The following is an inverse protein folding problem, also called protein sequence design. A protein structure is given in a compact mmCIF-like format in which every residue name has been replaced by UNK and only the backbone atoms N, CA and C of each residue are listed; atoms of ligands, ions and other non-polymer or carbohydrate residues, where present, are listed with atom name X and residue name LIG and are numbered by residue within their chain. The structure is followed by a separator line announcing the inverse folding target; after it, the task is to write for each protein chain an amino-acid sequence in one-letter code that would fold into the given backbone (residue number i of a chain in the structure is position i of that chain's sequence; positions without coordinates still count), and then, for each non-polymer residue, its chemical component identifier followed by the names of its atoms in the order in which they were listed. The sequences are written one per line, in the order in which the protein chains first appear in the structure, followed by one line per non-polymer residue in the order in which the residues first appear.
data_IF_143906950067
#
_entry.id   IF_143906950067
#
_cell.length_a   1.000
_cell.length_b   1.000
_cell.length_c   1.000
_cell.angle_alpha   90.00
_cell.angle_beta   90.00
_cell.angle_gamma   90.00
#
_symmetry.space_group_name_H-M   'P 1'
#
loop_
_entity.id
_entity.type
_entity.pdbx_description
1 polymer ?
#
# COMPACT_ATOMS: atom_id res chain seq x y z
N UNK A 1 18.12 16.59 6.58
CA UNK A 1 17.31 15.49 7.30
C UNK A 1 16.92 14.50 5.89
N UNK A 2 18.04 13.82 5.42
CA UNK A 2 17.70 12.60 5.08
C UNK A 2 17.00 11.15 5.14
N UNK A 3 15.97 10.99 4.38
CA UNK A 3 15.23 10.00 4.49
C UNK A 3 13.97 9.84 5.56
N UNK A 4 13.47 10.78 6.09
CA UNK A 4 12.42 10.91 6.85
C UNK A 4 12.11 10.07 7.54
N UNK A 5 11.26 8.94 6.52
CA UNK A 5 10.64 8.16 6.94
C UNK A 5 11.16 6.70 7.60
N UNK A 6 12.21 7.05 7.69
CA UNK A 6 13.37 6.00 8.40
C UNK A 6 13.26 6.22 9.56
N UNK A 7 12.66 6.98 10.77
CA UNK A 7 13.08 8.11 11.58
C UNK A 7 11.88 6.78 12.64
N UNK A 8 12.37 6.43 13.71
CA UNK A 8 11.47 5.47 14.53
C UNK A 8 11.07 6.79 15.56
N UNK A 9 10.68 7.72 15.12
CA UNK A 9 9.94 8.16 16.21
C UNK A 9 10.09 10.13 15.96
N UNK A 10 9.21 10.78 16.64
CA UNK A 10 9.75 12.18 16.14
C UNK A 10 11.25 12.98 17.64
N UNK A 11 11.09 12.14 18.28
CA UNK A 11 12.65 12.62 19.13
C UNK A 11 13.78 13.50 18.64
N UNK A 12 13.90 12.61 17.19
CA UNK A 12 15.49 13.17 16.56
C UNK A 12 15.02 14.59 16.25
N UNK A 13 13.83 14.47 15.50
CA UNK A 13 13.54 15.67 14.47
C UNK A 13 13.30 16.80 15.73
N UNK A 14 12.22 16.56 16.53
CA UNK A 14 12.01 17.86 18.02
C UNK A 14 13.17 18.25 18.43
N UNK A 15 14.28 17.52 18.66
CA UNK A 15 15.91 18.06 19.33
C UNK A 15 16.20 19.11 18.18
N UNK A 16 16.50 18.57 17.16
CA UNK A 16 16.92 19.21 15.80
C UNK A 16 16.19 20.40 15.40
N UNK A 17 14.71 20.79 15.34
CA UNK A 17 13.89 21.95 14.77
C UNK A 17 13.34 22.59 15.86
N UNK A 18 13.46 22.02 17.19
CA UNK A 18 13.00 23.13 18.31
C UNK A 18 14.34 23.14 19.08
N UNK A 19 14.50 22.44 19.67
CA UNK A 19 16.35 22.67 20.39
C UNK A 19 17.06 23.42 20.01
N UNK A 20 17.88 22.58 18.88
CA UNK A 20 19.02 23.23 18.21
C UNK A 20 18.64 24.45 16.92
N UNK A 21 17.40 24.54 17.24
CA UNK A 21 16.31 25.60 15.90
C UNK A 21 16.51 26.92 16.45
N UNK A 22 15.93 26.96 17.37
CA UNK A 22 15.75 27.95 18.47
C UNK A 22 16.43 28.95 18.92
N UNK A 23 18.32 28.36 18.63
CA UNK A 23 19.55 28.97 19.02
C UNK A 23 20.24 29.80 17.88
N UNK A 24 19.47 29.68 16.54
CA UNK A 24 19.95 30.47 15.30
C UNK A 24 18.64 31.55 15.18
N UNK A 25 19.20 32.07 14.56
CA UNK A 25 18.64 33.39 14.16
C UNK A 25 17.94 33.51 12.63
N UNK A 26 18.16 32.37 11.88
CA UNK A 26 17.48 32.21 10.77
C UNK A 26 17.84 30.34 9.90
N UNK A 27 17.94 29.35 10.83
CA UNK A 27 17.66 28.40 10.75
C UNK A 27 16.54 27.91 9.70
N UNK A 28 17.79 27.13 8.58
CA UNK A 28 16.92 26.74 7.08
C UNK A 28 17.11 25.23 7.63
N UNK A 29 15.52 24.43 7.34
CA UNK A 29 15.80 22.89 7.45
C UNK A 29 15.06 22.27 6.36
N UNK A 30 16.22 21.70 5.36
CA UNK A 30 15.77 20.67 4.44
C UNK A 30 15.34 18.91 4.62
N UNK A 31 14.01 18.97 4.51
CA UNK A 31 13.77 17.61 4.47
C UNK A 31 13.72 16.89 3.18
N UNK A 32 14.59 15.91 3.00
CA UNK A 32 14.13 15.21 2.08
C UNK A 32 13.31 14.21 2.12
N UNK A 33 13.00 13.33 1.64
CA UNK A 33 12.41 11.56 2.12
C UNK A 33 11.91 10.83 1.00
N UNK A 34 11.06 9.98 0.64
CA UNK A 34 10.63 9.09 0.27
C UNK A 34 9.20 9.07 0.94
N UNK A 35 8.57 8.09 0.27
CA UNK A 35 7.05 7.55 1.23
C UNK A 35 7.22 7.16 2.11
N UNK A 36 6.57 6.29 2.79
CA UNK A 36 7.00 5.34 3.94
C UNK A 36 5.52 4.37 3.89
N UNK A 37 5.73 3.90 4.97
CA UNK A 37 4.41 2.22 5.05
C UNK A 37 3.82 2.70 6.59
N UNK A 38 4.48 3.61 7.22
CA UNK A 38 3.88 4.10 8.74
C UNK A 38 3.23 5.29 8.66
N UNK A 39 1.89 5.73 8.85
CA UNK A 39 1.02 6.70 8.67
C UNK A 39 1.00 7.49 10.10
N UNK A 40 1.87 6.52 10.87
CA UNK A 40 1.45 6.92 12.41
C UNK A 40 3.05 8.11 12.45
N UNK A 41 3.85 7.68 11.80
CA UNK A 41 4.89 8.30 11.73
C UNK A 41 5.37 9.83 11.16
N UNK A 42 6.62 10.67 12.28
CA UNK A 42 6.64 11.89 11.83
C UNK A 42 6.49 12.18 10.37
N UNK A 43 7.32 10.91 9.44
CA UNK A 43 7.28 11.45 8.07
C UNK A 43 6.09 11.65 7.60
N UNK A 44 4.99 11.19 8.01
CA UNK A 44 3.92 10.94 7.72
C UNK A 44 2.85 12.39 8.35
N UNK A 45 3.18 12.72 9.32
CA UNK A 45 2.70 14.01 9.91
C UNK A 45 3.38 15.04 9.51
N UNK A 46 4.26 15.26 9.19
CA UNK A 46 5.10 16.34 7.87
C UNK A 46 4.55 16.43 6.44
N UNK A 47 4.56 15.36 5.63
CA UNK A 47 3.53 15.09 4.53
C UNK A 47 2.05 15.78 4.25
N UNK A 48 1.29 15.18 5.48
CA UNK A 48 0.06 15.58 5.64
C UNK A 48 0.09 17.29 5.82
N UNK A 49 0.76 17.82 6.62
CA UNK A 49 1.27 19.31 6.42
C UNK A 49 1.84 19.61 5.20
N UNK A 50 2.51 18.95 4.56
CA UNK A 50 2.88 19.36 3.17
C UNK A 50 1.19 19.71 2.31
N UNK A 51 0.92 18.41 1.99
CA UNK A 51 -0.45 18.59 1.48
C UNK A 51 -1.58 19.61 1.69
N UNK A 52 -1.39 19.85 3.31
CA UNK A 52 -2.85 20.78 3.41
C UNK A 52 -2.21 22.39 3.31
N UNK A 53 -1.06 22.30 3.23
CA UNK A 53 -0.59 23.66 2.49
C UNK A 53 -0.73 23.95 0.98
N UNK A 54 -0.17 22.89 0.46
CA UNK A 54 -0.34 22.56 -0.96
C UNK A 54 -1.95 23.05 -2.12
N UNK A 55 -2.82 22.33 -0.71
CA UNK A 55 -4.19 22.75 -1.11
C UNK A 55 -4.98 23.85 -0.04
N UNK A 56 -4.44 24.39 0.52
CA UNK A 56 -4.91 25.89 1.10
C UNK A 56 -5.66 25.86 1.82
N UNK A 57 -5.76 24.57 2.63
CA UNK A 57 -6.24 23.81 4.04
C UNK A 57 -5.37 24.50 4.97
N UNK A 58 -4.06 24.37 4.95
CA UNK A 58 -2.87 25.82 5.83
C UNK A 58 -2.32 26.67 5.24
N UNK A 59 -1.96 27.79 5.95
CA UNK A 59 -1.47 28.95 6.18
C UNK A 59 0.12 28.98 6.15
N UNK A 60 0.93 28.64 5.96
CA UNK A 60 2.38 28.38 6.72
C UNK A 60 3.74 28.79 6.15
N UNK A 61 4.01 30.01 5.80
CA UNK A 61 4.37 30.87 5.06
C UNK A 61 6.00 30.65 5.45
N UNK A 62 6.46 29.59 6.47
CA UNK A 62 7.47 28.96 6.51
C UNK A 62 7.76 28.21 6.10
N UNK A 63 7.12 27.54 5.51
CA UNK A 63 7.55 25.89 5.11
C UNK A 63 6.75 25.68 3.36
N UNK A 64 7.97 25.49 2.69
CA UNK A 64 7.37 25.06 1.29
C UNK A 64 7.73 23.87 1.03
N UNK A 65 6.45 23.35 0.64
CA UNK A 65 6.10 21.87 0.22
C UNK A 65 6.76 21.52 -1.06
N UNK A 66 7.04 20.15 -1.29
CA UNK A 66 7.33 19.98 -2.90
C UNK A 66 7.19 18.45 -2.62
N UNK A 67 6.24 18.05 -3.53
CA UNK A 67 5.88 16.57 -4.19
C UNK A 67 5.68 16.12 -5.04
N UNK A 68 6.91 15.20 -5.12
CA UNK A 68 7.05 14.48 -7.11
C UNK A 68 6.23 13.31 -6.34
N UNK A 69 4.81 12.73 -6.85
CA UNK A 69 4.69 11.38 -6.85
C UNK A 69 3.74 10.92 -7.39
N UNK A 70 2.87 9.93 -7.21
CA UNK A 70 1.65 9.88 -7.97
C UNK A 70 0.58 9.38 -6.72
N UNK A 71 -0.40 9.69 -7.12
CA UNK A 71 -1.58 9.29 -6.34
C UNK A 71 -1.80 8.16 -5.87
N UNK A 72 -2.49 7.24 -5.26
CA UNK A 72 -2.73 5.93 -4.87
C UNK A 72 -3.36 5.21 -5.29
N UNK A 73 -3.93 6.02 -6.34
CA UNK A 73 -5.26 4.91 -7.42
C UNK A 73 -4.96 4.87 -8.97
N UNK A 74 -4.00 6.06 -9.16
CA UNK A 74 -3.30 6.10 -10.58
C UNK A 74 -2.26 4.35 -10.61
N UNK A 75 -2.03 4.27 -12.10
CA UNK A 75 -1.99 3.18 -12.31
C UNK A 75 -0.45 3.03 -12.58
N UNK A 76 0.14 2.62 -11.65
CA UNK A 76 1.40 2.28 -11.28
C UNK A 76 2.62 1.59 -12.39
N UNK A 77 2.19 1.35 -13.41
CA UNK A 77 2.66 0.81 -14.73
C UNK A 77 2.41 1.58 -15.71
N UNK A 78 1.78 2.96 -15.58
CA UNK A 78 2.15 3.85 -16.84
C UNK A 78 3.12 4.78 -16.90
N UNK A 79 3.84 5.03 -18.16
CA UNK A 79 5.40 5.83 -18.37
C UNK A 79 4.86 7.33 -17.85
N UNK A 80 3.66 7.36 -17.94
CA UNK A 80 3.52 8.98 -17.51
C UNK A 80 3.68 9.68 -16.13
N UNK A 81 2.58 8.44 -15.83
CA UNK A 81 2.86 8.57 -14.12
C UNK A 81 4.02 8.60 -13.93
N UNK A 82 5.05 8.00 -14.10
CA UNK A 82 6.62 7.43 -13.84
C UNK A 82 7.17 8.67 -13.89
N UNK A 83 7.02 9.79 -15.34
CA UNK A 83 7.68 10.95 -15.81
C UNK A 83 7.41 11.89 -14.99
N UNK A 84 5.95 12.02 -14.59
CA UNK A 84 5.96 13.12 -13.71
C UNK A 84 6.20 12.69 -12.23
N UNK A 85 6.40 11.57 -11.48
CA UNK A 85 6.56 11.32 -10.07
C UNK A 85 8.37 11.10 -10.36
N UNK A 86 9.07 11.05 -11.08
CA UNK A 86 10.49 11.40 -11.29
C UNK A 86 11.20 12.49 -12.07
N UNK A 87 11.08 13.86 -11.93
CA UNK A 87 11.41 15.02 -12.35
C UNK A 87 12.75 14.34 -13.26
N UNK A 88 13.84 13.57 -13.05
CA UNK A 88 14.63 13.17 -13.21
C UNK A 88 14.88 12.33 -14.24
N UNK A 89 13.66 11.36 -14.56
CA UNK A 89 13.55 10.65 -15.56
C UNK A 89 14.44 10.73 -16.81
N UNK A 90 15.04 9.80 -17.50
CA UNK A 90 15.66 9.99 -18.52
C UNK A 90 16.95 11.02 -18.53
N UNK A 91 17.46 11.41 -17.04
CA UNK A 91 18.71 12.37 -16.85
C UNK A 91 19.26 11.51 -16.38
N UNK A 92 19.37 11.43 -15.35
CA UNK A 92 19.83 10.47 -13.84
C UNK A 92 19.08 9.03 -13.68
N UNK A 93 18.32 9.18 -14.05
CA UNK A 93 16.92 7.18 -14.00
C UNK A 93 17.19 7.02 -15.26
N UNK A 94 17.73 5.91 -15.95
CA UNK A 94 17.23 5.38 -17.01
C UNK A 94 15.54 5.02 -17.29
N UNK A 95 14.97 5.37 -18.22
CA UNK A 95 13.61 4.64 -18.48
C UNK A 95 13.47 3.01 -18.21
N UNK A 96 14.75 2.96 -19.13
CA UNK A 96 14.84 1.25 -19.26
C UNK A 96 15.22 0.60 -18.22
N UNK A 97 15.47 0.75 -16.78
CA UNK A 97 15.72 0.57 -15.91
C UNK A 97 14.27 0.48 -15.03
N UNK A 98 13.31 1.76 -15.03
CA UNK A 98 12.18 1.87 -14.30
C UNK A 98 11.07 1.03 -15.08
N UNK A 99 11.43 0.66 -16.49
CA UNK A 99 10.44 -0.32 -17.23
C UNK A 99 10.78 -2.18 -17.03
N UNK A 100 12.09 -2.06 -16.25
CA UNK A 100 12.29 -3.64 -16.05
C UNK A 100 12.63 -3.69 -14.71
N UNK A 101 12.38 -2.65 -13.34
CA UNK A 101 11.80 -2.47 -12.69
C UNK A 101 10.12 -2.79 -12.50
N UNK A 102 9.25 -2.11 -13.15
CA UNK A 102 8.12 -2.48 -13.40
C UNK A 102 7.68 -3.75 -13.42
N UNK A 103 8.67 -4.78 -14.45
CA UNK A 103 7.87 -5.88 -15.07
C UNK A 103 8.37 -6.68 -14.28
N UNK A 104 9.64 -6.45 -13.50
CA UNK A 104 9.75 -7.57 -11.91
C UNK A 104 8.67 -6.91 -11.02
N UNK A 105 8.10 -6.20 -10.59
CA UNK A 105 6.88 -6.29 -9.79
C UNK A 105 5.70 -6.60 -10.20
N UNK A 106 5.34 -6.55 -11.23
CA UNK A 106 4.01 -7.29 -12.38
C UNK A 106 3.70 -8.75 -11.51
N UNK A 107 5.06 -9.15 -11.26
CA UNK A 107 5.03 -11.08 -11.19
C UNK A 107 5.03 -10.78 -9.28
N UNK A 108 5.65 -10.10 -8.87
CA UNK A 108 5.79 -10.07 -7.16
C UNK A 108 5.19 -9.03 -6.63
N UNK A 109 4.06 -9.07 -5.73
CA UNK A 109 3.38 -8.35 -4.80
C UNK A 109 4.29 -7.31 -3.70
N UNK A 110 5.25 -7.93 -3.39
CA UNK A 110 6.36 -7.20 -3.04
C UNK A 110 6.89 -6.28 -3.35
N UNK A 111 7.55 -6.29 -4.35
CA UNK A 111 8.26 -5.42 -5.18
C UNK A 111 7.63 -4.53 -6.02
N UNK A 112 5.72 -4.91 -5.87
CA UNK A 112 5.05 -3.78 -6.48
C UNK A 112 5.00 -3.03 -5.31
N UNK A 113 5.07 -3.31 -4.40
CA UNK A 113 4.91 -2.17 -3.18
C UNK A 113 6.31 -1.77 -2.80
N UNK A 114 7.42 -2.35 -3.54
CA UNK A 114 8.77 -1.47 -3.21
C UNK A 114 8.94 -0.58 -4.39
N UNK A 115 7.99 -0.93 -5.61
CA UNK A 115 8.23 -0.12 -6.68
C UNK A 115 7.50 1.49 -6.73
N UNK A 116 5.74 1.26 -6.05
CA UNK A 116 5.20 1.77 -5.61
C UNK A 116 5.88 2.90 -5.02
N UNK A 117 6.39 2.61 -3.73
CA UNK A 117 7.02 3.66 -2.72
C UNK A 117 8.07 4.38 -3.24
N UNK A 118 9.44 3.37 -3.64
CA UNK A 118 10.76 4.01 -3.87
C UNK A 118 10.40 4.60 -5.58
N UNK A 119 9.54 4.53 -6.40
CA UNK A 119 9.32 5.02 -7.99
C UNK A 119 8.83 5.71 -8.18
N UNK A 120 7.23 5.59 -7.27
CA UNK A 120 6.16 7.08 -7.16
C UNK A 120 5.85 7.54 -6.01
N UNK A 121 6.49 7.63 -4.78
CA UNK A 121 6.59 8.17 -3.60
C UNK A 121 4.78 8.03 -3.35
N UNK A 122 4.28 6.53 -3.96
CA UNK A 122 3.01 6.05 -3.09
C UNK A 122 3.49 5.46 -1.23
N UNK A 123 2.33 6.11 -0.45
CA UNK A 123 2.26 5.65 0.43
C UNK A 123 1.39 4.13 0.58
N UNK A 124 2.55 2.96 0.96
CA UNK A 124 1.89 1.91 0.81
C UNK A 124 1.58 1.15 1.93
N UNK A 125 0.84 0.66 2.44
CA UNK A 125 0.79 -0.84 3.50
C UNK A 125 1.95 -1.51 3.35
N UNK A 126 2.92 -2.28 4.73
CA UNK A 126 3.98 -2.77 5.06
C UNK A 126 3.07 -4.43 4.95
N UNK A 127 1.93 -4.56 5.25
CA UNK A 127 1.25 -5.83 4.95
C UNK A 127 1.26 -5.58 2.95
N UNK A 128 1.99 -7.25 2.26
CA UNK A 128 1.80 -7.10 1.41
C UNK A 128 1.01 -8.28 1.13
N UNK A 129 -0.18 -7.95 -0.04
CA UNK A 129 -1.15 -8.84 -0.40
C UNK A 129 -0.52 -10.04 -0.83
N UNK A 130 -0.86 -11.41 0.05
CA UNK A 130 -0.15 -12.24 -0.48
C UNK A 130 -0.92 -12.72 -2.13
N UNK A 131 -2.09 -12.01 -2.38
CA UNK A 131 -2.57 -12.52 -3.49
C UNK A 131 -3.03 -11.38 -4.51
N UNK A 132 -2.86 -10.75 -5.92
CA UNK A 132 -3.03 -9.79 -6.46
C UNK A 132 -4.88 -9.76 -6.56
N UNK A 133 -5.46 -8.61 -6.40
CA UNK A 133 -6.81 -8.65 -6.39
C UNK A 133 -7.85 -8.89 -7.39
N UNK A 134 -6.97 -8.43 -8.86
CA UNK A 134 -7.73 -8.75 -10.20
C UNK A 134 -7.41 -10.03 -10.48
N UNK A 135 -6.64 -11.29 -9.96
CA UNK A 135 -6.57 -12.47 -10.05
C UNK A 135 -7.87 -13.10 -9.47
N UNK A 136 -7.85 -12.45 -7.64
CA UNK A 136 -8.89 -12.71 -7.16
C UNK A 136 -10.53 -12.42 -7.48
N UNK A 137 -10.58 -11.43 -7.91
CA UNK A 137 -11.68 -10.55 -8.69
C UNK A 137 -12.43 -11.65 -9.69
N UNK A 138 -10.98 -11.83 -10.57
CA UNK A 138 -11.42 -13.36 -11.72
C UNK A 138 -11.76 -14.52 -11.26
N UNK A 139 -11.59 -14.67 -9.82
CA UNK A 139 -11.84 -16.32 -9.55
C UNK A 139 -13.32 -16.27 -9.41
N UNK A 140 -14.08 -15.13 -8.97
CA UNK A 140 -15.92 -14.74 -8.47
C UNK A 140 -16.90 -15.75 -9.15
N UNK A 141 -16.44 -16.63 -9.92
CA UNK A 141 -17.77 -17.46 -10.80
C UNK A 141 -18.81 -17.91 -9.89
N UNK A 142 -19.98 -18.02 -10.24
CA UNK A 142 -21.39 -18.26 -9.46
C UNK A 142 -21.05 -20.27 -9.43
N UNK A 143 -21.06 -20.03 -7.95
CA UNK A 143 -21.11 -21.66 -7.55
C UNK A 143 -22.79 -22.11 -7.42
N UNK A 144 -22.88 -23.37 -8.43
CA UNK A 144 -24.45 -23.70 -7.34
C UNK A 144 -23.59 -24.90 -6.91
N UNK A 145 -24.00 -24.72 -5.13
CA UNK A 145 -24.44 -25.74 -4.29
C UNK A 145 -24.91 -27.15 -4.39
N UNK A 146 -26.51 -26.93 -5.21
CA UNK A 146 -27.00 -28.51 -5.99
C UNK A 146 -26.25 -29.32 -6.57
N UNK A 147 -25.75 -28.60 -7.19
CA UNK A 147 -24.60 -29.23 -8.40
C UNK A 147 -23.40 -30.04 -8.04
N UNK A 148 -22.96 -29.97 -6.74
CA UNK A 148 -22.25 -29.98 -5.87
C UNK A 148 -22.74 -31.12 -5.04
N UNK A 149 -23.65 -31.76 -4.91
CA UNK A 149 -24.08 -32.74 -3.82
C UNK A 149 -23.86 -34.29 -4.34
N UNK A 150 -22.78 -34.90 -3.16
CA UNK A 150 -22.18 -36.19 -3.38
C UNK A 150 -20.80 -36.01 -4.20
N UNK A 151 -20.20 -35.11 -4.35
CA UNK A 151 -19.05 -34.73 -4.42
C UNK A 151 -17.59 -35.07 -3.76
N UNK A 152 -16.67 -35.29 -3.99
CA UNK A 152 -15.87 -35.29 -2.56
C UNK A 152 -15.22 -33.60 -2.13
N UNK A 153 -15.07 -33.49 -1.25
CA UNK A 153 -15.01 -32.19 -0.86
C UNK A 153 -14.02 -32.15 0.53
N UNK A 154 -13.62 -31.05 0.71
CA UNK A 154 -12.25 -30.84 1.20
C UNK A 154 -12.84 -29.40 2.50
N UNK A 155 -13.45 -29.89 4.25
CA UNK A 155 -13.64 -28.66 4.19
C UNK A 155 -12.73 -27.84 5.53
N UNK A 156 -12.88 -26.83 5.64
CA UNK A 156 -11.86 -25.79 6.85
C UNK A 156 -12.70 -25.29 7.36
N UNK A 157 -12.69 -25.46 8.94
CA UNK A 157 -13.37 -24.76 9.71
C UNK A 157 -12.58 -23.80 10.67
N UNK A 158 -12.73 -22.57 10.76
CA UNK A 158 -12.12 -21.64 11.65
C UNK A 158 -12.81 -20.86 12.37
N UNK A 159 -12.60 -21.38 13.83
CA UNK A 159 -13.66 -20.76 14.80
C UNK A 159 -13.27 -19.74 15.39
N UNK A 160 -14.08 -18.48 15.54
CA UNK A 160 -13.85 -17.17 16.30
C UNK A 160 -14.20 -17.09 17.66
N UNK A 161 -14.01 -16.22 18.48
CA UNK A 161 -13.94 -16.74 20.50
C UNK A 161 -14.76 -15.46 20.85
N UNK A 162 -14.72 -14.02 20.05
CA UNK A 162 -15.48 -12.76 20.69
C UNK A 162 -15.52 -12.49 19.45
N UNK A 163 -14.57 -11.49 19.02
CA UNK A 163 -15.27 -10.37 18.15
C UNK A 163 -14.99 -10.77 16.43
N UNK A 164 -14.28 -12.10 16.40
CA UNK A 164 -13.98 -12.46 15.00
C UNK A 164 -15.39 -13.26 14.08
N UNK A 165 -15.52 -13.27 12.69
CA UNK A 165 -16.50 -13.79 12.09
C UNK A 165 -16.07 -15.48 11.82
N UNK A 166 -16.58 -16.42 12.35
CA UNK A 166 -16.54 -17.79 11.88
C UNK A 166 -16.52 -17.97 11.05
N UNK A 167 -15.72 -18.66 10.23
CA UNK A 167 -15.68 -19.39 8.71
C UNK A 167 -15.86 -20.58 8.71
N UNK A 168 -16.89 -21.33 8.05
CA UNK A 168 -16.47 -22.33 7.07
C UNK A 168 -16.27 -23.08 6.43
N UNK A 169 -15.59 -23.38 5.20
CA UNK A 169 -15.56 -23.29 3.80
C UNK A 169 -14.79 -24.68 3.60
N UNK A 170 -15.96 -24.83 2.00
CA UNK A 170 -16.05 -26.27 1.52
C UNK A 170 -15.54 -26.23 -0.08
N UNK A 171 -14.12 -26.66 -0.06
CA UNK A 171 -13.36 -26.62 -1.51
C UNK A 171 -13.78 -27.90 -2.25
N UNK A 172 -14.18 -27.75 -3.45
CA UNK A 172 -14.48 -29.51 -4.12
C UNK A 172 -13.47 -29.30 -5.77
N UNK A 173 -12.28 -30.36 -5.39
CA UNK A 173 -11.49 -30.38 -6.36
C UNK A 173 -12.45 -30.86 -8.15
N UNK A 174 -11.54 -30.22 -9.01
CA UNK A 174 -12.28 -30.62 -9.95
C UNK A 174 -12.53 -31.60 -10.43
N UNK A 175 -13.31 -32.39 -11.43
CA UNK A 175 -13.32 -33.94 -11.77
C UNK A 175 -12.79 -34.43 -13.19
N UNK A 176 -12.82 -33.46 -13.93
CA UNK A 176 -12.50 -32.36 -15.83
C UNK A 176 -11.06 -32.36 -15.35
N UNK A 177 -10.10 -32.30 -16.22
CA UNK A 177 -8.74 -31.18 -16.26
C UNK A 177 -9.24 -29.69 -16.52
N UNK A 178 -10.62 -29.67 -17.57
CA UNK A 178 -10.47 -28.24 -17.53
C UNK A 178 -12.02 -27.65 -16.63
N UNK A 179 -11.95 -27.99 -15.58
CA UNK A 179 -13.04 -27.87 -14.78
C UNK A 179 -12.15 -27.02 -13.47
N UNK A 180 -12.88 -25.71 -12.83
CA UNK A 180 -11.83 -25.05 -11.75
C UNK A 180 -12.53 -25.51 -10.61
N UNK A 181 -11.53 -25.39 -9.43
CA UNK A 181 -12.10 -25.61 -7.91
C UNK A 181 -13.65 -24.85 -7.69
N UNK A 182 -14.52 -25.80 -7.02
CA UNK A 182 -15.90 -24.60 -6.35
C UNK A 182 -15.16 -24.39 -5.00
N UNK A 183 -15.71 -23.32 -4.41
CA UNK A 183 -15.70 -23.07 -3.41
C UNK A 183 -17.05 -22.39 -2.67
N UNK A 184 -17.45 -23.36 -1.49
CA UNK A 184 -18.66 -23.23 -0.75
C UNK A 184 -18.60 -22.74 0.45
N UNK A 185 -18.28 -21.13 0.69
CA UNK A 185 -18.21 -20.46 2.46
C UNK A 185 -19.42 -19.94 3.04
N UNK A 186 -19.30 -20.55 4.23
CA UNK A 186 -20.43 -20.05 5.63
C UNK A 186 -19.52 -19.52 6.13
N UNK A 187 -20.21 -18.12 6.64
CA UNK A 187 -19.90 -17.66 7.57
C UNK A 187 -21.19 -17.05 8.61
N UNK A 188 -20.44 -16.88 10.04
CA UNK A 188 -21.04 -16.48 11.14
C UNK A 188 -20.62 -15.44 12.06
N UNK A 189 -21.77 -14.74 11.93
CA UNK A 189 -21.41 -13.51 13.59
C UNK A 189 -22.46 -13.78 14.56
N UNK A 190 -21.80 -14.12 15.92
CA UNK A 190 -22.36 -14.10 16.74
C UNK A 190 -23.25 -12.38 16.88
N UNK A 191 -24.32 -13.25 17.46
CA UNK A 191 -25.76 -12.35 17.39
C UNK A 191 -25.74 -11.41 18.01
N UNK A 192 -25.00 -10.93 19.20
CA UNK A 192 -24.59 -9.74 19.78
C UNK A 192 -23.70 -8.79 19.52
N UNK A 193 -23.27 -9.07 18.51
CA UNK A 193 -22.31 -8.04 17.17
C UNK A 193 -23.30 -7.75 16.09
N UNK A 194 -24.39 -7.99 16.08
CA UNK A 194 -25.64 -7.68 14.85
C UNK A 194 -26.07 -6.06 15.31
#
# INVERSE_FOLDING_TARGET
FDELHTQPNRKLFDVMTKGSGDARMQPLYFLITTAGTDTQSICYETHQKAKDILEGRKIDPTFYPVIYGAKEDEDWTDPEVWKRSNPSLGITVGIDKVQAACDSARQNPAEENSFRQLRLNQWVKQSVRWMPMDKWDACALPVDAAALEGRVCYGGLDLSSTMDITAFVLVFPPTEEDETFAVLPYFWIPEENI
#
